data_IF_040605210445
#
_entry.id   IF_040605210445
#
_cell.length_a   1.000
_cell.length_b   1.000
_cell.length_c   1.000
_cell.angle_alpha   90.00
_cell.angle_beta   90.00
_cell.angle_gamma   90.00
#
_symmetry.space_group_name_H-M   'P 1'
#
loop_
_entity.id
_entity.type
_entity.pdbx_description
1 polymer ?
#
# COMPACT_ATOMS: atom_id res chain seq x y z
N UNK A 1 -33.44 -3.78 7.56
CA UNK A 1 -32.52 -3.99 8.26
C UNK A 1 -31.16 -2.84 7.77
N UNK A 2 -31.00 -2.08 8.95
CA UNK A 2 -30.54 -0.95 9.13
C UNK A 2 -28.61 -1.75 9.38
N UNK A 3 -27.68 -1.89 8.48
CA UNK A 3 -26.19 -2.50 8.99
C UNK A 3 -26.18 -0.96 9.44
N UNK A 4 -25.33 -1.19 10.78
CA UNK A 4 -24.97 0.03 11.39
C UNK A 4 -23.18 -0.19 10.90
N UNK A 5 -22.58 0.73 10.54
CA UNK A 5 -21.48 0.91 10.29
C UNK A 5 -20.55 0.48 11.35
N UNK A 6 -19.84 -1.11 11.04
CA UNK A 6 -18.83 -0.96 12.19
C UNK A 6 -18.28 -0.04 12.96
N UNK A 7 -17.90 0.57 14.06
CA UNK A 7 -17.46 1.20 14.99
C UNK A 7 -16.28 0.32 15.97
N UNK A 8 -15.30 0.56 15.39
CA UNK A 8 -14.09 0.38 15.64
C UNK A 8 -13.36 -0.78 15.90
N UNK A 9 -12.34 -1.92 15.42
CA UNK A 9 -11.68 -2.48 15.19
C UNK A 9 -9.84 -1.68 15.22
N UNK A 10 -9.19 -1.77 15.76
CA UNK A 10 -7.79 -1.32 15.29
C UNK A 10 -6.99 -1.57 14.29
N UNK A 11 -6.79 -0.74 13.64
CA UNK A 11 -5.53 -1.60 12.36
C UNK A 11 -4.47 -0.92 12.27
N UNK A 12 -3.53 -2.24 11.91
CA UNK A 12 -2.21 -1.66 11.41
C UNK A 12 -1.75 -2.48 10.09
N UNK A 13 -0.79 -1.47 9.38
CA UNK A 13 -0.29 -2.12 8.18
C UNK A 13 0.78 -2.35 8.65
N UNK A 14 1.27 -3.38 7.81
CA UNK A 14 2.23 -4.33 7.98
C UNK A 14 3.17 -4.22 6.54
N UNK A 15 4.19 -4.13 6.19
CA UNK A 15 4.76 -4.67 4.86
C UNK A 15 5.07 -6.58 4.98
N UNK A 16 4.58 -6.58 3.66
CA UNK A 16 4.32 -8.51 3.58
C UNK A 16 5.60 -8.46 2.40
N UNK A 17 7.07 -8.90 3.31
CA UNK A 17 8.22 -9.11 1.93
C UNK A 17 9.51 -7.98 2.44
N UNK A 18 10.05 -7.53 1.44
CA UNK A 18 11.11 -6.59 1.06
C UNK A 18 10.88 -5.47 1.10
N UNK A 19 10.48 -4.32 1.85
CA UNK A 19 9.87 -2.93 2.07
C UNK A 19 10.95 -2.19 1.06
N UNK A 20 12.28 -2.71 1.05
CA UNK A 20 12.89 -1.60 0.42
C UNK A 20 14.01 -0.43 1.26
N UNK A 21 13.39 0.66 0.39
CA UNK A 21 13.18 2.22 1.41
C UNK A 21 11.95 2.75 1.43
N UNK A 22 10.58 1.80 1.24
CA UNK A 22 9.50 2.45 1.24
C UNK A 22 9.48 2.53 3.00
N UNK A 23 8.41 3.55 3.07
CA UNK A 23 7.87 3.64 4.84
C UNK A 23 6.41 4.16 4.78
N UNK A 24 5.86 3.28 6.18
CA UNK A 24 4.71 3.71 5.95
C UNK A 24 4.20 4.29 7.14
N UNK A 25 3.72 5.79 6.78
CA UNK A 25 4.07 6.94 7.95
C UNK A 25 2.67 6.60 8.93
N UNK A 26 1.43 6.45 8.34
CA UNK A 26 0.58 5.94 9.75
C UNK A 26 -0.40 4.49 9.89
N UNK A 27 0.81 3.85 10.10
CA UNK A 27 0.44 2.54 10.05
C UNK A 27 -0.82 1.72 11.15
N UNK A 28 -0.94 3.02 12.07
CA UNK A 28 -2.77 2.75 12.62
C UNK A 28 -3.75 3.27 12.11
N UNK A 29 -3.80 3.93 10.58
CA UNK A 29 -4.48 4.66 10.15
C UNK A 29 -5.13 4.01 8.75
N UNK A 30 -6.51 3.97 8.71
CA UNK A 30 -6.87 2.82 7.53
C UNK A 30 -6.41 3.61 6.26
N UNK A 31 -6.31 4.86 6.10
CA UNK A 31 -5.83 5.95 5.42
C UNK A 31 -4.49 6.01 5.83
N UNK A 32 -3.20 5.62 4.65
CA UNK A 32 -1.95 6.00 5.39
C UNK A 32 -1.08 6.17 4.23
N UNK A 33 0.11 7.14 3.98
CA UNK A 33 0.64 7.34 2.95
C UNK A 33 1.96 6.30 2.33
N UNK A 34 2.49 5.58 2.23
CA UNK A 34 3.58 5.15 1.52
C UNK A 34 4.97 5.87 0.82
N UNK A 35 6.08 6.48 1.26
CA UNK A 35 6.63 7.17 0.74
C UNK A 35 7.86 6.05 0.12
N UNK A 36 8.72 6.77 -0.78
CA UNK A 36 10.24 5.61 -0.51
C UNK A 36 9.54 4.54 -1.38
N UNK A 37 8.79 4.24 -2.29
CA UNK A 37 8.79 3.14 -3.30
C UNK A 37 9.32 3.46 -4.48
N UNK A 38 10.71 2.36 -4.65
CA UNK A 38 11.65 3.19 -5.49
C UNK A 38 11.09 2.88 -7.19
N UNK A 39 11.68 3.52 -8.28
CA UNK A 39 10.83 3.44 -9.74
C UNK A 39 11.15 2.42 -9.68
N UNK A 40 10.30 1.17 -10.64
CA UNK A 40 9.95 0.03 -11.27
C UNK A 40 10.07 -0.98 -10.20
N UNK A 41 9.59 -0.73 -8.79
CA UNK A 41 9.64 -1.54 -8.02
C UNK A 41 8.31 -1.69 -7.46
N UNK A 42 7.71 -2.77 -7.10
CA UNK A 42 6.76 -2.86 -6.33
C UNK A 42 6.95 -3.85 -4.96
N UNK A 43 5.82 -3.06 -3.92
CA UNK A 43 5.51 -3.41 -2.38
C UNK A 43 4.42 -4.03 -2.19
N UNK A 44 3.92 -5.09 -1.30
CA UNK A 44 3.18 -5.33 -0.87
C UNK A 44 2.74 -5.21 0.61
N UNK A 45 2.08 -4.26 0.97
CA UNK A 45 1.73 -4.09 2.45
C UNK A 45 0.23 -4.60 2.63
N UNK A 46 -0.04 -5.39 3.80
CA UNK A 46 -1.34 -5.99 4.82
C UNK A 46 -1.81 -5.33 6.02
N UNK A 47 -3.19 -4.87 5.40
CA UNK A 47 -3.62 -3.99 6.81
C UNK A 47 -4.28 -5.59 7.39
N UNK A 48 -4.29 -5.27 8.74
CA UNK A 48 -4.95 -5.90 9.66
C UNK A 48 -5.62 -5.99 10.88
N UNK A 49 -6.96 -5.69 11.06
CA UNK A 49 -7.86 -4.98 11.91
C UNK A 49 -8.21 -6.42 12.55
N UNK A 50 -8.03 -5.84 14.02
CA UNK A 50 -8.68 -6.62 15.06
C UNK A 50 -9.80 -6.23 15.60
N UNK A 51 -10.76 -6.67 16.41
CA UNK A 51 -11.81 -5.99 17.02
C UNK A 51 -12.42 -7.44 17.86
N UNK A 52 -11.58 -7.27 19.57
CA UNK A 52 -11.70 -8.61 20.21
C UNK A 52 -11.54 -9.74 19.83
N UNK A 53 -11.50 -10.85 19.57
CA UNK A 53 -11.26 -12.04 19.08
C UNK A 53 -11.23 -12.24 17.54
N UNK A 54 -11.66 -11.13 16.58
CA UNK A 54 -11.61 -11.60 15.60
C UNK A 54 -10.91 -10.28 14.78
N UNK A 55 -10.60 -11.29 13.98
CA UNK A 55 -9.10 -10.53 12.84
C UNK A 55 -9.31 -10.78 11.76
N UNK A 56 -9.22 -9.67 10.84
CA UNK A 56 -9.91 -9.90 9.43
C UNK A 56 -8.07 -9.03 8.90
N UNK A 57 -7.81 -9.60 7.54
CA UNK A 57 -7.04 -8.37 7.22
C UNK A 57 -6.93 -8.70 5.38
N UNK A 58 -6.25 -7.48 4.76
CA UNK A 58 -6.27 -7.56 3.28
C UNK A 58 -4.58 -7.06 2.96
N UNK A 59 -4.45 -7.29 1.89
CA UNK A 59 -3.43 -7.26 1.21
C UNK A 59 -3.63 -6.33 0.35
N UNK A 60 -2.49 -5.29 -0.22
CA UNK A 60 -2.68 -4.06 -0.95
C UNK A 60 -1.14 -4.19 -1.54
N UNK A 61 -0.62 -4.22 -2.80
CA UNK A 61 0.12 -4.16 -3.99
C UNK A 61 0.37 -2.61 -4.55
N UNK A 62 1.11 -2.10 -4.22
CA UNK A 62 1.72 -0.96 -4.80
C UNK A 62 2.81 -0.89 -5.75
N UNK A 63 2.72 -0.98 -7.05
CA UNK A 63 3.66 -0.88 -8.17
C UNK A 63 3.98 0.54 -8.36
N UNK A 64 5.04 1.31 -8.31
CA UNK A 64 5.82 2.39 -8.75
C UNK A 64 6.35 2.02 -9.99
N UNK A 65 5.43 2.13 -10.99
CA UNK A 65 6.39 2.00 -12.60
C UNK A 65 7.31 2.95 -12.47
N UNK A 66 8.39 2.48 -13.56
CA UNK A 66 9.55 2.99 -14.04
C UNK A 66 8.73 4.31 -14.92
N UNK A 67 9.19 5.79 -15.30
CA UNK A 67 8.71 6.29 -16.21
C UNK A 67 9.63 5.57 -17.75
N UNK A 68 8.68 5.28 -18.55
CA UNK A 68 9.36 5.63 -19.91
C UNK A 68 10.52 6.39 -19.87
N UNK A 69 11.23 5.84 -20.04
CA UNK A 69 12.20 6.59 -20.79
C UNK A 69 11.97 7.05 -22.31
N UNK A 70 11.60 8.21 -22.68
CA UNK A 70 11.58 8.83 -23.93
C UNK A 70 12.96 7.88 -24.43
N UNK A 71 12.79 6.86 -25.69
CA UNK A 71 13.34 6.52 -26.51
C UNK A 71 13.83 7.76 -27.24
N UNK A 72 14.85 8.37 -27.64
CA UNK A 72 15.26 9.14 -28.18
C UNK A 72 15.01 8.88 -29.92
N UNK A 73 13.25 9.03 -30.32
CA UNK A 73 12.87 8.63 -31.23
C UNK A 73 13.71 9.57 -32.42
N UNK A 74 14.53 8.83 -33.54
CA UNK A 74 15.24 10.19 -33.86
C UNK A 74 14.45 10.30 -34.93
N UNK A 75 14.75 12.24 -34.95
CA UNK A 75 13.65 12.66 -35.94
C UNK A 75 13.18 12.07 -37.23
N UNK A 76 11.51 11.75 -37.11
CA UNK A 76 10.70 12.08 -38.53
C UNK A 76 11.13 12.97 -39.18
N UNK A 77 11.87 12.84 -40.00
CA UNK A 77 11.87 13.80 -41.41
C UNK A 77 10.82 14.16 -42.05
#
# INVERSE_FOLDING_TARGET
MTQTAPSVGSGIWTFVGASGAAVITTPNSPATTITGVAAGTSVTVKWTVTNGTCSAFDNVTLQNDAQPVVSDQPNQT
#
